data_IF_937347875499
#
_entry.id   IF_937347875499
#
_cell.length_a   1.000
_cell.length_b   1.000
_cell.length_c   1.000
_cell.angle_alpha   90.00
_cell.angle_beta   90.00
_cell.angle_gamma   90.00
#
_symmetry.space_group_name_H-M   'P 1'
#
loop_
_entity.id
_entity.type
_entity.pdbx_description
1 polymer ?
#
# COMPACT_ATOMS: atom_id res chain seq x y z
N UNK A 1 28.85 15.48 3.65
CA UNK A 1 29.10 14.81 5.60
C UNK A 1 27.91 14.89 6.37
N UNK A 2 27.21 13.77 6.62
CA UNK A 2 26.07 14.37 7.13
C UNK A 2 26.17 14.78 8.42
N UNK A 3 25.53 15.87 9.12
CA UNK A 3 25.95 16.44 10.78
C UNK A 3 25.88 15.03 11.56
N UNK A 4 25.82 15.38 12.51
CA UNK A 4 26.17 14.37 13.86
C UNK A 4 24.40 14.24 14.56
N UNK A 5 23.74 15.49 14.72
CA UNK A 5 22.41 15.06 14.38
C UNK A 5 21.37 14.86 13.21
N UNK A 6 21.92 14.63 12.61
CA UNK A 6 21.31 14.33 10.83
C UNK A 6 21.09 12.85 10.77
N UNK A 7 22.48 12.31 11.79
CA UNK A 7 22.74 10.93 11.62
C UNK A 7 21.92 10.23 12.88
N UNK A 8 21.43 11.05 14.39
CA UNK A 8 20.73 10.82 15.01
C UNK A 8 19.48 10.87 14.97
N UNK A 9 18.96 11.91 13.96
CA UNK A 9 17.68 11.60 13.53
C UNK A 9 17.54 10.22 13.06
N UNK A 10 17.83 10.05 11.96
CA UNK A 10 18.17 9.06 11.06
C UNK A 10 17.75 7.81 11.69
N UNK A 11 18.72 7.66 12.84
CA UNK A 11 18.74 6.30 13.68
C UNK A 11 17.65 6.17 14.55
N UNK A 12 17.22 7.81 15.02
CA UNK A 12 15.62 7.14 15.98
C UNK A 12 14.64 6.67 14.66
N UNK A 13 14.34 7.55 13.70
CA UNK A 13 13.51 6.99 12.34
C UNK A 13 14.08 5.36 12.22
N UNK A 14 14.73 4.62 12.34
CA UNK A 14 14.93 3.62 11.95
C UNK A 14 15.38 3.44 10.78
N UNK A 15 15.63 4.44 9.80
CA UNK A 15 16.66 4.21 8.72
C UNK A 15 17.71 5.52 8.30
N UNK A 16 18.18 4.88 7.05
CA UNK A 16 19.93 4.91 6.43
C UNK A 16 19.37 6.17 5.79
N UNK A 17 20.91 7.45 5.25
CA UNK A 17 20.39 8.61 4.56
C UNK A 17 20.05 8.42 3.01
N UNK A 18 20.81 7.25 2.31
CA UNK A 18 19.76 6.70 1.28
C UNK A 18 18.28 6.32 1.56
N UNK A 19 17.99 5.11 2.09
CA UNK A 19 16.65 4.86 1.95
C UNK A 19 16.01 6.07 2.88
N UNK A 20 16.07 7.12 3.31
CA UNK A 20 15.38 8.48 3.54
C UNK A 20 15.22 9.12 2.24
N UNK A 21 16.53 9.47 1.55
CA UNK A 21 16.50 10.36 0.19
C UNK A 21 15.68 9.23 -0.44
N UNK A 22 15.47 8.28 -0.42
CA UNK A 22 14.44 7.56 -1.20
C UNK A 22 12.81 7.97 -0.91
N UNK A 23 12.41 7.63 0.45
CA UNK A 23 11.04 7.93 1.22
C UNK A 23 10.73 9.51 1.15
N UNK A 24 12.07 10.54 0.96
CA UNK A 24 11.66 11.52 0.79
C UNK A 24 10.72 11.34 -0.85
N UNK A 25 11.57 10.93 -1.74
CA UNK A 25 11.32 11.39 -3.12
C UNK A 25 10.09 10.99 -3.37
N UNK A 26 9.38 9.34 -3.29
CA UNK A 26 8.22 8.46 -2.89
C UNK A 26 7.45 9.50 -2.18
N UNK A 27 7.56 9.99 -1.38
CA UNK A 27 6.40 10.85 -0.62
C UNK A 27 6.13 12.33 -1.44
N UNK A 28 6.99 12.70 -1.85
CA UNK A 28 7.09 14.03 -3.14
C UNK A 28 6.34 13.21 -3.59
N UNK A 29 6.33 12.31 -4.49
CA UNK A 29 5.88 12.01 -5.62
C UNK A 29 4.05 11.64 -5.17
N UNK A 30 3.92 10.96 -3.92
CA UNK A 30 2.59 10.66 -3.63
C UNK A 30 1.94 11.87 -3.30
N UNK A 31 2.43 13.17 -2.67
CA UNK A 31 1.71 14.50 -2.21
C UNK A 31 1.36 15.12 -3.56
N UNK A 32 1.79 14.92 -4.40
CA UNK A 32 2.09 15.83 -6.02
C UNK A 32 0.48 15.30 -6.51
N UNK A 33 0.59 13.50 -6.31
CA UNK A 33 -0.49 12.78 -7.12
C UNK A 33 -1.73 13.31 -6.41
N UNK A 34 -1.72 13.28 -5.08
CA UNK A 34 -3.04 12.93 -4.08
C UNK A 34 -3.30 14.88 -4.13
N UNK A 35 -2.52 15.73 -3.77
CA UNK A 35 -2.65 17.29 -4.15
C UNK A 35 -3.51 17.56 -5.54
N UNK A 36 -2.86 17.15 -6.84
CA UNK A 36 -3.32 16.95 -8.21
C UNK A 36 -5.15 16.34 -8.23
N UNK A 37 -4.86 15.23 -7.83
CA UNK A 37 -6.42 14.25 -7.50
C UNK A 37 -7.32 15.24 -6.86
N UNK A 38 -7.01 16.05 -5.64
CA UNK A 38 -7.84 16.63 -4.43
C UNK A 38 -8.07 17.87 -5.32
N UNK A 39 -7.44 18.48 -6.26
CA UNK A 39 -7.36 19.49 -7.20
C UNK A 39 -8.67 19.27 -8.36
N UNK A 40 -8.26 17.90 -8.81
CA UNK A 40 -9.62 17.66 -10.24
C UNK A 40 -10.56 17.20 -9.42
N UNK A 41 -10.74 16.92 -8.23
CA UNK A 41 -11.69 16.61 -7.60
C UNK A 41 -13.21 17.92 -7.00
N UNK A 42 -12.19 18.93 -7.18
CA UNK A 42 -12.39 20.40 -6.54
C UNK A 42 -13.70 20.38 -7.49
N UNK A 43 -15.24 21.10 -6.85
CA UNK A 43 -15.97 21.63 -7.59
C UNK A 43 -15.46 22.71 -8.82
N UNK A 44 -14.59 23.54 -8.33
CA UNK A 44 -14.43 25.23 -8.71
C UNK A 44 -13.06 24.74 -9.45
N UNK A 45 -12.68 23.71 -9.55
CA UNK A 45 -11.97 22.95 -10.61
C UNK A 45 -12.33 22.55 -11.99
N UNK A 46 -13.45 22.39 -12.31
CA UNK A 46 -14.50 21.51 -12.66
C UNK A 46 -13.91 21.91 -14.64
N UNK A 47 -13.23 22.93 -14.64
CA UNK A 47 -13.48 23.80 -16.35
C UNK A 47 -11.81 23.39 -16.44
N UNK A 48 -11.06 23.71 -15.06
CA UNK A 48 -9.33 23.38 -15.53
C UNK A 48 -8.55 22.90 -16.16
N UNK A 49 -7.59 23.23 -16.80
CA UNK A 49 -6.90 22.12 -17.90
C UNK A 49 -6.25 20.95 -16.69
N UNK A 50 -5.95 20.00 -17.09
CA UNK A 50 -5.25 19.22 -16.24
C UNK A 50 -3.61 19.11 -15.87
N UNK A 51 -3.11 19.90 -16.70
CA UNK A 51 -1.77 20.28 -17.48
C UNK A 51 -1.76 21.74 -15.58
N UNK A 52 -2.69 22.36 -15.94
CA UNK A 52 -2.45 23.16 -14.64
C UNK A 52 -2.86 23.11 -13.41
N UNK A 53 -3.77 21.95 -13.30
CA UNK A 53 -3.99 21.82 -12.31
C UNK A 53 -2.48 20.99 -11.74
N UNK A 54 -2.36 20.43 -12.22
CA UNK A 54 -0.99 19.49 -11.85
C UNK A 54 0.06 20.69 -11.73
N UNK A 55 0.91 21.34 -12.61
CA UNK A 55 1.33 22.67 -11.81
C UNK A 55 1.29 23.12 -10.40
N UNK A 56 -0.49 23.73 -10.77
CA UNK A 56 -0.26 24.34 -9.25
C UNK A 56 -0.17 23.19 -8.14
N UNK A 57 -0.50 21.78 -8.01
CA UNK A 57 -0.11 20.62 -7.21
C UNK A 57 1.47 20.71 -6.70
N UNK A 58 2.20 20.67 -8.13
CA UNK A 58 3.60 20.69 -7.76
C UNK A 58 4.19 22.03 -7.03
N UNK A 59 3.36 23.14 -7.59
CA UNK A 59 3.55 24.38 -6.75
C UNK A 59 3.25 24.06 -5.22
N UNK A 60 2.04 23.89 -4.48
CA UNK A 60 1.59 23.96 -3.48
C UNK A 60 2.52 23.04 -2.59
N UNK A 61 2.50 21.21 -3.58
CA UNK A 61 3.46 20.76 -2.38
C UNK A 61 4.83 21.01 -2.37
N UNK A 62 5.25 21.53 -3.49
CA UNK A 62 7.03 22.09 -3.56
C UNK A 62 7.31 22.78 -2.55
N UNK A 63 6.53 23.79 -1.96
CA UNK A 63 6.79 24.95 -1.04
C UNK A 63 6.31 23.85 0.82
N UNK A 64 5.82 22.81 0.68
CA UNK A 64 5.91 22.14 1.55
C UNK A 64 7.37 21.01 2.26
N UNK A 65 7.54 21.11 3.21
CA UNK A 65 8.86 20.47 3.86
C UNK A 65 8.17 18.93 3.83
N UNK A 66 9.63 17.42 3.87
CA UNK A 66 9.00 16.52 4.14
C UNK A 66 7.88 16.02 4.89
N UNK A 67 7.96 16.28 6.11
CA UNK A 67 7.17 16.11 7.52
C UNK A 67 5.90 16.61 6.89
N UNK A 68 5.78 17.80 6.24
CA UNK A 68 4.28 18.13 5.91
C UNK A 68 4.23 17.42 4.58
N UNK A 69 4.66 17.12 3.64
CA UNK A 69 4.13 16.32 2.33
C UNK A 69 4.02 14.63 2.86
N UNK A 70 4.69 14.16 3.98
CA UNK A 70 4.19 12.83 4.64
C UNK A 70 2.86 13.05 5.18
N UNK A 71 2.48 14.30 6.18
CA UNK A 71 1.54 14.69 6.97
C UNK A 71 0.45 14.43 5.94
N UNK A 72 0.24 15.72 4.66
CA UNK A 72 -0.62 15.42 3.72
C UNK A 72 -1.19 14.41 2.70
N UNK A 73 -0.11 13.30 2.61
CA UNK A 73 -0.49 12.30 1.44
C UNK A 73 -1.05 11.51 2.98
N UNK A 74 -0.97 11.49 4.16
CA UNK A 74 -1.52 10.56 5.14
C UNK A 74 -2.86 10.68 5.56
N UNK A 75 -3.06 12.01 5.55
CA UNK A 75 -4.18 12.95 5.55
C UNK A 75 -5.35 12.51 4.20
N UNK A 76 -4.67 12.43 3.17
CA UNK A 76 -5.39 12.22 1.68
C UNK A 76 -5.90 10.74 1.79
N UNK A 77 -5.14 9.62 2.23
CA UNK A 77 -4.97 8.31 2.39
C UNK A 77 -5.81 8.02 3.12
N UNK A 78 -6.28 8.87 4.75
CA UNK A 78 -6.67 8.07 5.71
C UNK A 78 -8.61 8.35 4.92
N UNK A 79 -8.77 9.77 4.51
CA UNK A 79 -9.88 9.83 3.82
C UNK A 79 -10.06 8.76 3.29
N UNK A 80 -9.84 8.31 1.72
CA UNK A 80 -9.85 7.05 0.58
C UNK A 80 -10.19 5.98 1.48
N UNK A 81 -9.17 5.34 2.54
CA UNK A 81 -9.10 4.31 3.66
C UNK A 81 -10.74 4.13 4.26
N UNK A 82 -10.91 5.54 4.83
CA UNK A 82 -12.45 5.18 5.24
C UNK A 82 -13.43 5.17 4.24
N UNK A 83 -13.80 5.80 3.33
CA UNK A 83 -14.23 5.81 2.41
C UNK A 83 -14.45 3.96 1.47
N UNK A 84 -13.52 3.21 1.85
CA UNK A 84 -13.34 2.45 1.57
C UNK A 84 -14.08 1.16 2.63
N UNK A 85 -13.83 1.44 3.59
CA UNK A 85 -14.69 0.97 4.96
C UNK A 85 -15.58 1.03 5.28
N UNK A 86 -16.19 2.48 5.03
CA UNK A 86 -17.87 2.70 4.64
C UNK A 86 -18.26 1.93 3.77
N UNK A 87 -17.77 2.11 2.78
CA UNK A 87 -18.61 1.18 1.97
C UNK A 87 -18.17 -0.40 2.01
N UNK A 88 -17.34 -0.53 2.61
CA UNK A 88 -17.46 -2.66 3.37
C UNK A 88 -18.92 -2.54 3.67
N UNK A 89 -19.10 -1.42 5.27
CA UNK A 89 -19.72 -1.49 5.81
C UNK A 89 -21.31 -1.41 5.83
N UNK A 90 -21.45 -1.00 3.94
CA UNK A 90 -22.72 -0.66 3.94
C UNK A 90 -22.97 -1.58 2.94
N UNK A 91 -22.32 -3.11 2.38
CA UNK A 91 -22.73 -3.98 1.58
C UNK A 91 -23.78 -4.82 2.42
N UNK A 92 -25.24 -5.18 1.74
CA UNK A 92 -26.26 -6.25 2.07
C UNK A 92 -25.27 -7.38 2.93
N UNK A 93 -25.71 -7.72 4.40
CA UNK A 93 -24.90 -8.36 5.10
C UNK A 93 -25.53 -9.90 5.24
N UNK A 94 -26.44 -10.21 4.06
CA UNK A 94 -27.61 -10.75 3.60
C UNK A 94 -26.30 -12.56 3.05
N UNK A 95 -25.52 -12.63 2.67
CA UNK A 95 -24.31 -13.33 2.15
C UNK A 95 -23.72 -14.23 3.21
N UNK A 96 -23.63 -14.35 4.62
CA UNK A 96 -23.22 -14.96 5.89
C UNK A 96 -23.49 -16.56 5.63
N UNK A 97 -24.79 -16.61 4.98
CA UNK A 97 -25.30 -18.17 4.16
C UNK A 97 -24.84 -18.92 3.44
N UNK A 98 -23.54 -18.92 2.60
CA UNK A 98 -22.80 -20.07 2.51
C UNK A 98 -21.15 -19.68 1.66
N UNK A 99 -21.02 -20.29 2.64
CA UNK A 99 -19.03 -20.89 2.60
C UNK A 99 -18.88 -22.73 3.56
N UNK A 100 -18.99 -23.34 2.61
CA UNK A 100 -18.35 -24.75 2.67
C UNK A 100 -17.15 -24.69 3.25
N UNK A 101 -16.94 -25.30 4.70
CA UNK A 101 -15.69 -25.38 5.35
C UNK A 101 -14.78 -26.58 4.76
N UNK A 102 -13.70 -25.94 4.25
CA UNK A 102 -12.50 -26.49 4.31
C UNK A 102 -11.28 -26.59 3.02
N UNK A 103 -10.33 -25.84 2.91
CA UNK A 103 -9.45 -27.18 2.19
C UNK A 103 -8.52 -27.11 2.95
N UNK A 104 -7.33 -27.75 3.23
CA UNK A 104 -6.57 -28.06 4.06
C UNK A 104 -5.89 -28.81 2.87
N UNK A 105 -5.58 -28.31 1.91
CA UNK A 105 -4.31 -28.40 0.74
C UNK A 105 -4.13 -27.74 -0.19
N UNK A 106 -3.02 -26.89 -0.78
CA UNK A 106 -3.19 -26.04 -1.59
C UNK A 106 -3.20 -26.69 -3.11
N UNK A 107 -3.63 -25.42 -3.85
CA UNK A 107 -3.94 -25.53 -4.95
C UNK A 107 -5.57 -26.30 -5.72
N UNK A 108 -6.65 -25.58 -5.86
CA UNK A 108 -7.09 -25.96 -6.88
C UNK A 108 -7.71 -24.57 -7.75
N UNK A 109 -7.88 -24.59 -8.85
CA UNK A 109 -8.35 -23.29 -10.21
C UNK A 109 -10.05 -23.56 -9.79
N UNK A 110 -10.89 -22.31 -9.60
CA UNK A 110 -12.08 -22.22 -9.99
C UNK A 110 -12.58 -20.74 -10.54
N UNK A 111 -11.94 -20.77 -12.06
CA UNK A 111 -12.97 -19.85 -12.99
C UNK A 111 -14.26 -19.90 -13.11
N UNK A 112 -15.10 -20.37 -12.24
CA UNK A 112 -16.41 -20.72 -12.13
C UNK A 112 -17.32 -19.93 -10.64
N UNK A 113 -17.03 -19.30 -9.88
CA UNK A 113 -17.91 -18.97 -8.95
C UNK A 113 -17.53 -17.37 -8.11
N UNK A 114 -17.40 -16.60 -9.35
CA UNK A 114 -17.75 -14.88 -8.98
C UNK A 114 -18.81 -14.37 -9.98
N UNK A 115 -19.52 -15.15 -10.53
CA UNK A 115 -20.66 -14.89 -11.53
C UNK A 115 -21.99 -14.68 -10.72
N UNK A 116 -22.14 -14.92 -9.56
CA UNK A 116 -23.58 -14.68 -9.18
C UNK A 116 -23.15 -14.41 -7.00
N UNK A 117 -23.34 -13.14 -6.99
CA UNK A 117 -23.86 -12.15 -6.12
C UNK A 117 -23.16 -10.81 -6.16
N UNK A 118 -24.26 -9.54 -6.05
CA UNK A 118 -24.44 -8.68 -6.01
C UNK A 118 -23.33 -7.71 -5.58
N UNK A 119 -22.51 -8.32 -5.17
CA UNK A 119 -21.24 -8.32 -3.77
C UNK A 119 -20.03 -6.98 -4.67
N UNK A 120 -19.76 -7.50 -5.36
CA UNK A 120 -18.69 -6.76 -6.25
C UNK A 120 -19.27 -5.90 -7.51
N UNK A 121 -20.76 -5.69 -7.64
CA UNK A 121 -21.14 -4.47 -8.22
C UNK A 121 -21.21 -3.86 -7.32
N UNK A 122 -21.97 -3.99 -5.83
CA UNK A 122 -22.32 -2.64 -5.02
C UNK A 122 -20.92 -2.46 -4.36
N UNK A 123 -19.78 -2.75 -4.22
CA UNK A 123 -18.70 -2.28 -3.70
C UNK A 123 -18.00 -1.41 -4.60
N UNK A 124 -18.15 -1.51 -5.93
CA UNK A 124 -17.40 -0.80 -7.24
C UNK A 124 -18.34 0.15 -7.64
N UNK A 125 -19.75 0.50 -7.41
CA UNK A 125 -20.83 1.49 -7.42
C UNK A 125 -20.01 2.15 -5.63
N UNK A 126 -19.79 2.07 -4.64
CA UNK A 126 -19.46 2.69 -3.75
C UNK A 126 -18.67 3.11 -3.34
N UNK A 127 -17.61 2.54 -3.66
CA UNK A 127 -15.52 2.58 -4.08
C UNK A 127 -14.93 3.45 -5.03
N UNK A 128 -15.72 2.54 -6.62
CA UNK A 128 -15.67 2.93 -8.24
C UNK A 128 -14.92 2.22 -8.51
N UNK A 129 -14.42 1.48 -7.87
CA UNK A 129 -13.60 0.30 -8.09
C UNK A 129 -13.64 -1.58 -7.31
N UNK A 130 -13.42 -2.48 -7.57
CA UNK A 130 -12.94 -3.55 -6.89
C UNK A 130 -11.85 -4.00 -7.55
N UNK A 131 -10.83 -4.99 -6.89
CA UNK A 131 -10.09 -5.77 -7.01
C UNK A 131 -9.95 -7.36 -6.97
N UNK A 132 -9.50 -7.55 -8.32
CA UNK A 132 -9.66 -9.27 -8.58
C UNK A 132 -8.24 -9.76 -8.04
N UNK A 133 -7.83 -10.91 -7.83
CA UNK A 133 -6.63 -11.84 -7.97
C UNK A 133 -6.93 -12.71 -8.61
N UNK A 134 -5.93 -12.41 -9.95
CA UNK A 134 -6.36 -13.82 -10.84
C UNK A 134 -4.99 -14.04 -11.70
N UNK A 135 -4.99 -14.88 -12.41
CA UNK A 135 -3.83 -14.89 -13.47
C UNK A 135 -2.95 -13.69 -13.79
N UNK A 136 -1.77 -13.44 -13.67
CA UNK A 136 -1.24 -12.47 -13.99
C UNK A 136 -0.81 -12.44 -15.69
N UNK A 137 -0.92 -10.90 -16.44
CA UNK A 137 -0.65 -11.06 -17.55
C UNK A 137 1.09 -11.46 -18.10
N UNK A 138 1.70 -11.33 -16.92
CA UNK A 138 3.04 -11.44 -16.71
C UNK A 138 3.13 -12.57 -17.04
N UNK A 139 4.38 -13.67 -17.84
CA UNK A 139 4.56 -15.56 -17.97
C UNK A 139 5.17 -15.22 -16.70
N UNK A 140 4.26 -16.67 -16.07
CA UNK A 140 5.48 -17.04 -14.86
C UNK A 140 5.75 -16.62 -13.42
N UNK A 141 4.28 -15.32 -13.11
CA UNK A 141 4.18 -14.73 -12.15
C UNK A 141 2.99 -15.04 -11.34
N UNK A 142 2.35 -15.86 -11.95
CA UNK A 142 1.47 -16.61 -10.54
C UNK A 142 0.47 -16.03 -10.90
N UNK A 143 -0.17 -15.30 -10.00
CA UNK A 143 -1.33 -14.72 -9.70
C UNK A 143 -0.64 -12.90 -9.90
N UNK A 144 -1.95 -12.21 -10.17
CA UNK A 144 -1.72 -10.40 -10.04
C UNK A 144 -2.83 -9.90 -9.35
N UNK A 145 -2.99 -8.65 -9.66
CA UNK A 145 -4.30 -7.98 -8.81
C UNK A 145 -4.97 -7.22 -10.01
N UNK A 146 -5.80 -7.18 -10.37
CA UNK A 146 -6.42 -6.53 -11.68
C UNK A 146 -7.88 -5.42 -10.95
N UNK A 147 -7.32 -4.09 -11.58
CA UNK A 147 -8.60 -3.07 -11.36
C UNK A 147 -10.12 -3.50 -11.89
N UNK A 148 -11.00 -3.61 -11.67
CA UNK A 148 -12.31 -3.67 -12.44
C UNK A 148 -13.06 -2.65 -11.89
N UNK A 149 -13.34 -1.86 -12.75
CA UNK A 149 -14.18 -0.38 -12.89
C UNK A 149 -12.92 0.95 -13.27
N UNK A 150 -12.37 1.83 -12.07
CA UNK A 150 -11.52 2.82 -12.71
C UNK A 150 -10.89 3.48 -11.34
N UNK A 151 -9.69 4.04 -11.80
CA UNK A 151 -8.73 4.59 -10.49
C UNK A 151 -8.21 5.48 -10.96
N UNK A 152 -8.48 7.07 -10.67
CA UNK A 152 -7.93 7.79 -10.62
C UNK A 152 -6.66 8.28 -10.39
N UNK A 153 -5.75 8.88 -10.86
CA UNK A 153 -4.45 8.93 -10.66
C UNK A 153 -4.16 9.57 -9.16
N UNK A 154 -3.59 9.31 -8.17
CA UNK A 154 -3.47 9.71 -6.88
C UNK A 154 -4.36 8.94 -6.37
N UNK A 155 -5.29 8.30 -6.65
CA UNK A 155 -6.03 7.15 -5.75
C UNK A 155 -5.40 6.37 -4.85
N UNK A 156 -5.73 5.81 -3.65
CA UNK A 156 -5.88 4.69 -2.53
C UNK A 156 -6.25 3.42 -3.91
N UNK A 157 -5.64 2.53 -4.20
CA UNK A 157 -6.32 1.24 -4.57
C UNK A 157 -5.79 0.21 -3.91
N UNK A 158 -4.71 0.08 -2.91
CA UNK A 158 -4.50 -1.58 -2.47
C UNK A 158 -4.15 -1.43 -0.94
N UNK A 159 -4.02 -1.72 -0.11
CA UNK A 159 -3.82 -2.16 1.03
C UNK A 159 -2.43 -3.15 1.12
N UNK A 160 -1.28 -3.50 2.05
CA UNK A 160 -0.34 -4.23 1.86
C UNK A 160 -1.22 -4.83 3.59
N UNK A 161 -1.63 -6.57 3.29
CA UNK A 161 -2.48 -7.24 4.64
C UNK A 161 -0.85 -7.69 5.67
N UNK A 162 -1.44 -8.08 6.83
CA UNK A 162 -0.38 -8.80 7.57
C UNK A 162 0.09 -8.49 8.49
N UNK A 163 0.77 -9.13 9.53
CA UNK A 163 1.32 -8.90 10.46
C UNK A 163 2.85 -8.06 10.59
N UNK A 164 2.49 -7.55 11.50
CA UNK A 164 3.23 -5.96 11.50
C UNK A 164 4.79 -5.99 13.12
N UNK A 165 5.64 -5.98 12.39
CA UNK A 165 7.48 -6.46 12.83
C UNK A 165 7.48 -5.14 13.35
N UNK A 166 7.60 -4.21 14.28
CA UNK A 166 8.54 -3.29 15.00
C UNK A 166 9.91 -3.82 15.02
N UNK A 167 11.37 -2.55 14.78
CA UNK A 167 12.34 -2.71 15.27
C UNK A 167 12.46 -3.77 16.76
N UNK A 168 12.13 -3.21 17.03
CA UNK A 168 12.36 -3.97 18.84
C UNK A 168 11.66 -5.75 18.55
N UNK A 169 11.31 -5.95 17.75
CA UNK A 169 10.37 -7.92 17.91
C UNK A 169 11.44 -8.58 16.78
N UNK A 170 11.87 -8.13 15.59
CA UNK A 170 13.29 -8.91 14.97
C UNK A 170 14.31 -9.18 15.59
N UNK A 171 15.10 -8.10 17.06
CA UNK A 171 15.77 -8.84 17.91
C UNK A 171 16.00 -9.57 18.23
N UNK A 172 14.70 -10.47 18.83
CA UNK A 172 14.46 -12.13 18.93
C UNK A 172 14.58 -12.78 17.31
N UNK A 173 15.62 -14.00 18.07
CA UNK A 173 16.00 -14.73 16.72
C UNK A 173 14.56 -15.58 16.06
N UNK A 174 13.69 -15.92 16.64
CA UNK A 174 12.88 -16.42 16.22
C UNK A 174 11.68 -15.80 15.37
N UNK A 175 11.55 -14.15 15.72
CA UNK A 175 10.55 -13.10 14.56
C UNK A 175 11.72 -13.09 13.74
N UNK A 176 13.13 -13.16 13.82
CA UNK A 176 13.89 -12.65 12.60
C UNK A 176 13.79 -14.28 11.72
N UNK A 177 13.92 -15.24 11.74
CA UNK A 177 14.21 -16.27 11.70
C UNK A 177 12.70 -16.59 10.55
N UNK A 178 11.59 -16.08 11.20
CA UNK A 178 9.91 -15.78 10.42
C UNK A 178 10.23 -14.86 8.82
N UNK A 179 11.04 -13.67 9.42
CA UNK A 179 11.30 -13.02 8.43
C UNK A 179 12.09 -13.03 7.16
N UNK A 180 13.35 -13.94 7.52
CA UNK A 180 14.31 -14.39 6.87
C UNK A 180 13.55 -15.21 5.66
N UNK A 181 14.17 -15.01 4.21
CA UNK A 181 13.27 -15.55 3.26
C UNK A 181 11.91 -15.53 2.69
N UNK A 182 11.18 -15.13 3.63
CA UNK A 182 9.69 -14.72 2.93
C UNK A 182 9.38 -13.74 2.38
N UNK A 183 8.94 -13.86 1.10
CA UNK A 183 8.73 -13.55 -0.07
C UNK A 183 7.36 -12.31 -0.05
N UNK A 184 6.83 -12.71 0.98
CA UNK A 184 5.82 -12.18 1.60
C UNK A 184 5.73 -10.66 2.86
N UNK A 185 7.05 -10.66 3.50
CA UNK A 185 8.05 -9.49 4.16
C UNK A 185 7.88 -8.60 3.65
N UNK A 186 7.84 -7.26 3.70
CA UNK A 186 7.97 -5.85 2.96
C UNK A 186 8.90 -5.10 3.84
N UNK A 187 9.64 -4.90 3.58
CA UNK A 187 10.52 -3.33 4.83
C UNK A 187 9.62 -2.43 4.17
N UNK A 188 9.02 -1.34 5.03
CA UNK A 188 9.46 0.26 5.07
C UNK A 188 10.67 0.97 5.31
N UNK A 189 10.52 2.10 5.00
CA UNK A 189 11.66 3.19 5.08
C UNK A 189 11.86 2.91 6.63
N UNK A 190 11.11 3.42 7.35
CA UNK A 190 11.22 3.52 8.85
C UNK A 190 11.73 1.86 9.67
N UNK A 191 12.33 0.71 8.95
CA UNK A 191 12.57 -0.30 9.36
C UNK A 191 11.28 -1.36 9.88
N UNK A 192 9.79 -0.91 9.77
CA UNK A 192 9.04 -1.33 10.04
C UNK A 192 8.77 -2.64 8.76
N UNK A 193 8.07 -3.86 9.62
CA UNK A 193 8.39 -5.31 8.65
C UNK A 193 6.57 -5.50 8.69
N UNK A 194 6.20 -5.86 7.49
CA UNK A 194 4.33 -6.26 7.32
C UNK A 194 5.11 -7.80 6.50
N UNK A 195 4.44 -8.63 7.17
CA UNK A 195 4.34 -10.22 6.95
C UNK A 195 3.11 -10.47 6.37
N UNK A 196 2.91 -10.35 4.89
CA UNK A 196 1.18 -11.34 4.47
C UNK A 196 1.47 -12.40 4.32
N UNK A 197 2.63 -13.75 4.95
CA UNK A 197 2.51 -15.00 4.80
C UNK A 197 1.21 -15.55 5.36
N UNK A 198 0.67 -15.00 6.30
CA UNK A 198 -0.95 -15.15 7.27
C UNK A 198 -1.64 -14.07 7.18
N UNK A 199 -2.04 -13.48 5.76
CA UNK A 199 -2.97 -12.49 5.87
C UNK A 199 -4.80 -12.86 6.58
N UNK A 200 -4.71 -12.07 7.56
CA UNK A 200 -6.40 -12.12 8.09
C UNK A 200 -6.24 -10.60 8.37
N UNK A 201 -7.56 -10.19 8.04
CA UNK A 201 -8.37 -9.12 8.50
C UNK A 201 -10.15 -9.99 8.37
N UNK A 202 -10.76 -9.87 9.62
CA UNK A 202 -12.14 -10.68 9.77
C UNK A 202 -13.40 -9.05 9.70
N UNK A 203 -14.60 -9.10 9.25
CA UNK A 203 -14.38 -9.21 7.70
C UNK A 203 -13.16 -9.19 6.78
N UNK A 204 -12.90 -9.99 5.68
CA UNK A 204 -11.87 -9.31 4.58
C UNK A 204 -12.38 -8.02 4.28
N UNK A 205 -11.37 -7.32 4.32
CA UNK A 205 -11.08 -6.06 3.51
C UNK A 205 -10.63 -6.53 2.16
N UNK A 206 -11.65 -5.99 1.27
CA UNK A 206 -11.42 -6.12 -0.10
C UNK A 206 -10.42 -5.54 -1.12
N UNK A 207 -9.80 -4.34 -0.17
CA UNK A 207 -8.53 -3.91 -1.12
C UNK A 207 -7.22 -4.32 0.00
N UNK A 208 -7.36 -4.65 0.61
CA UNK A 208 -6.39 -5.75 1.26
C UNK A 208 -5.45 -6.91 0.65
N UNK A 209 -4.91 -6.62 -0.70
CA UNK A 209 -4.51 -8.02 -1.60
C UNK A 209 -2.97 -7.71 -2.51
N UNK A 210 -2.37 -6.00 -1.57
CA UNK A 210 -1.09 -5.56 -2.29
C UNK A 210 0.16 -6.49 -2.04
N UNK A 211 -0.36 -7.56 -1.55
CA UNK A 211 1.07 -8.75 -1.41
C UNK A 211 0.62 -9.90 -2.53
N UNK A 212 -0.03 -9.60 -3.52
CA UNK A 212 -0.12 -9.86 -4.62
C UNK A 212 -0.26 -9.13 -6.05
N UNK A 213 0.14 -7.82 -6.14
CA UNK A 213 0.69 -6.79 -6.96
C UNK A 213 1.91 -7.45 -7.45
N UNK A 214 2.40 -7.66 -8.48
CA UNK A 214 3.67 -8.19 -9.37
C UNK A 214 4.28 -6.89 -9.27
N UNK A 215 5.81 -7.02 -9.85
CA UNK A 215 6.75 -6.38 -10.82
C UNK A 215 6.14 -6.32 -12.16
N UNK A 216 6.51 -4.56 -12.93
CA UNK A 216 6.05 -4.77 -14.04
C UNK A 216 7.48 -5.76 -14.98
N UNK A 217 6.46 -6.18 -16.17
CA UNK A 217 7.57 -7.00 -17.04
C UNK A 217 8.93 -5.96 -17.84
N UNK A 218 9.37 -5.62 -18.44
CA UNK A 218 10.14 -4.94 -19.20
C UNK A 218 9.06 -3.93 -19.85
N UNK A 219 9.35 -2.24 -20.26
CA UNK A 219 9.21 -1.80 -21.02
C UNK A 219 7.52 -1.47 -20.27
N UNK A 220 7.35 -1.72 -19.20
CA UNK A 220 5.87 -1.78 -18.53
C UNK A 220 6.23 -0.72 -17.36
N UNK A 221 5.70 0.88 -17.26
CA UNK A 221 5.84 1.36 -16.21
C UNK A 221 5.12 0.42 -14.98
N UNK A 222 5.53 0.91 -13.66
CA UNK A 222 5.00 0.74 -12.40
C UNK A 222 3.96 1.29 -12.74
N UNK A 223 2.77 1.29 -12.08
CA UNK A 223 1.29 1.73 -12.06
C UNK A 223 0.94 2.57 -10.84
N UNK A 224 1.60 1.78 -9.30
CA UNK A 224 1.46 1.97 -8.30
C UNK A 224 2.82 2.13 -7.11
N UNK A 225 2.91 3.67 -6.31
CA UNK A 225 3.64 3.21 -5.49
C UNK A 225 2.62 3.18 -3.83
N UNK A 226 3.94 2.72 -3.51
CA UNK A 226 3.64 2.21 -1.58
C UNK A 226 4.44 4.01 -0.86
N UNK A 227 3.02 3.76 0.37
CA UNK A 227 3.19 4.87 1.24
C UNK A 227 3.02 4.23 2.27
N UNK A 228 3.87 4.79 3.51
CA UNK A 228 3.81 4.25 4.56
C UNK A 228 3.08 5.02 5.50
N UNK A 229 1.68 4.05 5.91
CA UNK A 229 0.42 4.62 6.21
C UNK A 229 0.66 4.62 7.38
N UNK A 230 0.09 4.72 8.42
CA UNK A 230 -0.48 4.54 9.89
C UNK A 230 -1.96 4.95 10.25
N UNK A 231 -2.29 3.52 10.55
CA UNK A 231 -3.82 3.88 10.69
C UNK A 231 -4.17 4.93 12.20
N UNK A 232 -4.65 5.44 11.52
CA UNK A 232 -4.96 7.00 12.00
C UNK A 232 -5.73 6.43 14.09
N UNK A 233 -5.54 6.74 15.16
CA UNK A 233 -5.31 6.81 16.77
C UNK A 233 -6.86 7.22 16.95
N UNK A 234 -7.87 8.18 15.94
CA UNK A 234 -9.02 8.47 16.26
C UNK A 234 -10.57 8.28 15.78
N UNK A 235 -11.08 8.33 15.94
CA UNK A 235 -12.64 7.69 15.24
C UNK A 235 -12.69 8.68 13.57
N UNK A 236 -12.98 7.90 13.19
CA UNK A 236 -13.82 6.54 13.18
C UNK A 236 -12.76 5.03 13.39
N UNK A 237 -11.68 5.32 13.09
CA UNK A 237 -10.49 3.77 13.28
C UNK A 237 -10.62 3.35 14.37
N UNK A 238 -11.02 3.67 15.21
CA UNK A 238 -11.29 3.33 16.75
C UNK A 238 -12.42 2.57 17.09
N UNK A 239 -13.60 2.99 15.91
CA UNK A 239 -14.95 2.09 16.49
C UNK A 239 -14.98 0.35 16.21
N UNK A 240 -15.58 -0.24 16.44
CA UNK A 240 -15.06 -2.04 16.66
C UNK A 240 -15.08 -2.19 14.96
N UNK A 241 -16.44 -1.74 13.86
CA UNK A 241 -16.45 -2.15 12.85
C UNK A 241 -15.34 -1.60 12.19
N UNK A 242 -14.72 -0.67 12.01
CA UNK A 242 -13.53 -0.12 11.53
C UNK A 242 -12.45 -0.53 11.93
N UNK A 243 -12.10 -1.25 13.31
CA UNK A 243 -11.05 -2.17 13.44
C UNK A 243 -10.71 -2.84 13.02
N UNK A 244 -12.00 -3.73 12.85
CA UNK A 244 -12.13 -5.32 12.56
C UNK A 244 -11.78 -5.33 10.82
N UNK A 245 -11.63 -4.11 10.30
CA UNK A 245 -11.56 -3.59 8.35
C UNK A 245 -10.13 -3.55 8.43
N UNK A 246 -8.99 -3.27 9.64
CA UNK A 246 -8.26 -2.87 9.64
C UNK A 246 -6.88 -3.89 9.11
N UNK A 247 -6.28 -4.47 7.62
CA UNK A 247 -5.78 -5.81 7.62
C UNK A 247 -4.33 -6.06 8.15
N UNK A 248 -4.17 -5.55 9.06
CA UNK A 248 -2.80 -5.48 9.72
C UNK A 248 -3.26 -5.89 11.49
N UNK A 249 -2.36 -6.47 12.01
CA UNK A 249 -2.25 -6.24 13.05
C UNK A 249 -0.64 -6.81 13.86
N UNK A 250 -0.20 -6.27 15.17
CA UNK A 250 1.28 -6.11 15.60
C UNK A 250 1.59 -7.86 15.75
N UNK A 251 2.23 -8.54 15.75
CA UNK A 251 3.02 -9.84 16.22
C UNK A 251 3.17 -9.90 17.57
N UNK A 252 3.22 -8.50 18.20
CA UNK A 252 3.08 -8.78 19.88
C UNK A 252 2.31 -7.15 20.04
N UNK A 253 1.80 -6.78 20.96
CA UNK A 253 2.09 -5.67 21.37
C UNK A 253 3.26 -5.00 21.43
N UNK A 254 3.35 -3.44 21.04
CA UNK A 254 4.32 -2.84 21.25
C UNK A 254 4.86 -2.21 22.47
N UNK A 255 6.20 -2.34 22.90
CA UNK A 255 6.92 -1.36 23.85
C UNK A 255 6.11 0.15 24.12
N UNK A 256 5.83 0.89 24.85
CA UNK A 256 5.88 2.41 24.68
C UNK A 256 6.54 3.22 24.29
N UNK A 257 7.97 2.75 24.56
CA UNK A 257 9.04 3.59 23.62
C UNK A 257 9.05 2.91 22.30
N UNK A 258 9.00 1.76 21.80
CA UNK A 258 8.80 1.48 20.44
C UNK A 258 7.56 2.92 19.70
N UNK A 259 6.68 3.09 20.44
CA UNK A 259 5.29 3.75 20.02
C UNK A 259 5.41 5.35 20.20
N UNK A 260 6.34 5.75 20.84
CA UNK A 260 6.89 7.46 20.86
C UNK A 260 7.28 8.18 20.11
N UNK A 261 6.17 9.11 19.83
CA UNK A 261 6.03 9.78 18.69
C UNK A 261 5.04 9.61 17.53
N UNK A 262 4.95 7.92 17.37
CA UNK A 262 3.69 7.54 16.80
C UNK A 262 2.23 7.38 16.99
N UNK A 263 1.58 8.35 16.42
CA UNK A 263 0.04 8.22 16.52
C UNK A 263 -0.38 7.41 15.89
N UNK A 264 -0.71 5.97 16.18
CA UNK A 264 -1.35 5.15 14.97
C UNK A 264 -1.86 3.71 15.87
N UNK A 265 -2.74 3.12 15.10
CA UNK A 265 -3.29 1.92 15.69
C UNK A 265 -2.71 0.82 15.31
N UNK A 266 -2.11 0.94 14.37
CA UNK A 266 -1.19 -0.18 13.82
C UNK A 266 -0.44 0.47 12.41
N UNK A 267 0.71 -0.26 12.33
CA UNK A 267 1.22 0.18 10.69
C UNK A 267 1.18 -0.34 10.09
N UNK A 268 0.11 0.46 8.69
CA UNK A 268 0.16 -0.18 7.25
C UNK A 268 0.89 0.14 6.04
N UNK A 269 0.56 -0.46 5.14
CA UNK A 269 1.63 -0.09 3.97
C UNK A 269 0.17 0.50 2.49
N UNK A 270 0.15 1.22 2.24
CA UNK A 270 -0.81 1.46 1.14
C UNK A 270 -0.45 1.57 0.03
N UNK A 271 -1.09 1.26 -1.18
CA UNK A 271 -0.66 1.49 -2.73
C UNK A 271 -1.30 2.24 -3.37
N UNK A 272 -1.06 3.75 -3.24
CA UNK A 272 -1.57 5.10 -4.29
C UNK A 272 -0.76 5.23 -5.90
N UNK A 273 -1.99 5.21 -6.71
CA UNK A 273 -2.17 4.74 -7.81
C UNK A 273 -1.03 6.25 -8.68
N UNK A 274 -0.60 5.81 -9.50
CA UNK A 274 0.63 6.74 -10.21
C UNK A 274 0.27 7.35 -11.52
N UNK A 275 -0.73 6.18 -12.18
CA UNK A 275 -1.74 6.74 -13.67
C UNK A 275 -3.28 6.83 -13.40
N UNK A 276 -3.47 7.06 -14.40
CA UNK A 276 -5.06 7.21 -14.16
C UNK A 276 -5.22 5.53 -14.57
N UNK A 277 -5.86 4.39 -13.78
CA UNK A 277 -6.26 2.84 -14.09
C UNK A 277 -7.15 2.51 -14.67
N UNK A 278 -7.06 1.68 -15.38
CA UNK A 278 -8.54 1.73 -16.27
C UNK A 278 -9.21 -0.14 -16.32
N UNK A 279 -10.12 0.09 -16.26
CA UNK A 279 -10.65 -1.87 -16.39
C UNK A 279 -9.92 -2.72 -16.76
N UNK A 280 -9.97 -3.59 -16.06
CA UNK A 280 -9.08 -4.48 -16.35
C UNK A 280 -7.58 -4.78 -16.18
N UNK A 281 -7.16 -3.22 -15.81
CA UNK A 281 -5.59 -3.24 -15.78
C UNK A 281 -4.96 -3.70 -14.56
N UNK A 282 -3.80 -4.49 -14.78
CA UNK A 282 -3.17 -5.20 -13.90
C UNK A 282 -2.30 -4.01 -13.23
N UNK A 283 -2.46 -3.88 -11.98
CA UNK A 283 -1.60 -3.21 -10.73
C UNK A 283 -0.20 -3.84 -10.90
N UNK A 284 1.07 -2.89 -10.82
CA UNK A 284 2.43 -3.04 -11.39
C UNK A 284 3.01 -2.09 -10.31
N UNK A 285 4.17 -2.74 -9.22
CA UNK A 285 5.10 -1.75 -8.52
C UNK A 285 6.53 -2.48 -8.58
N UNK A 286 6.74 -1.13 -8.73
CA UNK A 286 8.48 -1.25 -8.63
C UNK A 286 8.79 -2.18 -7.27
N UNK A 287 9.71 -3.19 -7.40
CA UNK A 287 10.25 -3.89 -6.28
C UNK A 287 11.32 -3.46 -5.99
N UNK A 288 12.02 -2.89 -6.58
CA UNK A 288 13.82 -2.28 -6.05
C UNK A 288 14.58 -3.02 -5.50
N UNK A 289 14.73 -3.98 -6.56
CA UNK A 289 15.73 -5.10 -5.68
C UNK A 289 17.44 -4.18 -5.75
N UNK A 290 17.94 -5.02 -4.82
CA UNK A 290 19.20 -4.65 -5.04
C UNK A 290 20.51 -4.85 -6.21
N UNK A 291 20.54 -3.89 -6.97
CA UNK A 291 21.57 -4.41 -8.00
C UNK A 291 22.47 -4.92 -7.70
N UNK A 292 23.51 -4.58 -6.37
CA UNK A 292 24.57 -5.61 -6.64
C UNK A 292 24.90 -6.88 -5.65
N UNK A 293 23.41 -7.30 -5.82
CA UNK A 293 23.46 -8.59 -5.70
C UNK A 293 22.59 -9.08 -6.84
N UNK A 294 22.96 -10.55 -7.12
CA UNK A 294 22.37 -11.81 -8.21
C UNK A 294 20.91 -11.57 -8.24
N UNK A 295 20.06 -10.68 -9.44
CA UNK A 295 18.53 -10.24 -9.47
C UNK A 295 18.44 -11.87 -10.12
N UNK A 296 17.43 -12.23 -9.90
CA UNK A 296 16.48 -13.12 -10.53
C UNK A 296 16.28 -12.49 -11.97
N UNK A 297 16.26 -14.20 -13.03
CA UNK A 297 15.94 -13.84 -14.20
C UNK A 297 15.08 -13.38 -14.88
N UNK A 298 13.94 -13.69 -13.91
CA UNK A 298 12.53 -12.76 -14.13
C UNK A 298 11.96 -11.10 -14.08
N UNK A 299 13.23 -10.98 -13.19
CA UNK A 299 13.53 -9.68 -12.61
C UNK A 299 14.09 -8.51 -13.54
N UNK A 300 13.08 -7.25 -14.03
CA UNK A 300 13.62 -6.15 -14.77
C UNK A 300 13.61 -5.19 -13.93
N UNK A 301 15.06 -4.46 -13.93
CA UNK A 301 15.07 -3.44 -13.08
C UNK A 301 14.73 -1.97 -13.81
N UNK A 302 13.85 -1.39 -13.37
CA UNK A 302 12.66 -0.37 -13.75
C UNK A 302 13.76 0.95 -14.06
N UNK A 303 15.07 1.14 -12.92
CA UNK A 303 15.35 2.71 -12.92
C UNK A 303 16.50 2.10 -11.65
N UNK A 304 17.58 1.33 -12.57
CA UNK A 304 18.94 0.67 -12.13
C UNK A 304 19.76 1.93 -11.09
N UNK A 305 19.99 3.46 -11.72
CA UNK A 305 20.43 4.01 -11.07
C UNK A 305 19.90 4.60 -9.36
N UNK A 306 17.95 4.89 -9.42
CA UNK A 306 17.90 5.22 -8.52
C UNK A 306 17.76 3.76 -7.49
N UNK A 307 17.88 2.82 -8.04
CA UNK A 307 18.03 1.64 -7.20
C UNK A 307 19.05 1.31 -6.15
N UNK A 308 20.11 1.57 -7.51
CA UNK A 308 21.29 1.35 -6.70
C UNK A 308 21.79 2.53 -5.84
N UNK A 309 20.77 3.62 -5.94
CA UNK A 309 21.54 5.19 -4.83
C UNK A 309 20.30 4.64 -3.52
N UNK A 310 19.18 4.10 -3.74
CA UNK A 310 19.01 3.49 -2.27
C UNK A 310 18.95 2.19 -1.48
N UNK A 311 19.95 1.42 -2.07
CA UNK A 311 20.56 0.66 -1.66
C UNK A 311 22.35 1.09 -0.75
N UNK A 312 22.72 2.26 -1.35
CA UNK A 312 23.79 2.44 -0.97
C UNK A 312 23.55 2.78 1.05
#
# INVERSE_FOLDING_TARGET
MTSVWRRLQLRIAGTTPARRFQEEADVGVAAVLSCFRSLKLGPQNANTEHEELFDQAVEIIGTKKFEQQKQFVQDEVAKQVQSSFEAVLKMPKDSEKSVPKMSLSGFERTSEVEEKLGITDDFQKLFGFTLNVEESSVPGAGEGVKLRGSAPIGSLVALYPGIVYLPEHYKKKHYLGELSSNPYARARFDSVIIDAKKESSKPRNPIAVAHKINHPPSETPPNVIGFAFEFPPEEPFTTKEFDELIPNSFVREPSRLSMIGKRAIVHGLAFIATADIADEEELFLNYRYNPDRSLPEWYTPVDVDSDRAMWK
#
